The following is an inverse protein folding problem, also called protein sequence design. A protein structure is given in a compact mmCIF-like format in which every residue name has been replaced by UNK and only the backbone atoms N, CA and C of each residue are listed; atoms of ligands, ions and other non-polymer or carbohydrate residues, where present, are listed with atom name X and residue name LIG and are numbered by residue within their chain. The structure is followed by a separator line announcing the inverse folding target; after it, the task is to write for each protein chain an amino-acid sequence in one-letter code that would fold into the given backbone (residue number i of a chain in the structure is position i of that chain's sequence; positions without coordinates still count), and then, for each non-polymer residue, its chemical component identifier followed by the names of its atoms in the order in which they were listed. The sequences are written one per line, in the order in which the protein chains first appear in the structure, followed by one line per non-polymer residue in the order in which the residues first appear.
data_IF_664473685739
#
_entry.id   IF_664473685739
#
_cell.length_a   1.000
_cell.length_b   1.000
_cell.length_c   1.000
_cell.angle_alpha   90.00
_cell.angle_beta   90.00
_cell.angle_gamma   90.00
#
_symmetry.space_group_name_H-M   'P 1'
#
loop_
_entity.id
_entity.type
_entity.pdbx_description
1 polymer ?
#
# COMPACT_ATOMS: atom_id res chain seq x y z
N UNK A 1 40.25 -18.03 -6.05
CA UNK A 1 39.63 -16.85 -6.32
C UNK A 1 39.13 -16.74 -5.17
N UNK A 2 39.46 -15.31 -4.15
CA UNK A 2 38.92 -14.68 -3.05
C UNK A 2 37.87 -14.33 -2.96
N UNK A 3 36.75 -14.50 -2.13
CA UNK A 3 35.37 -13.50 -2.19
C UNK A 3 35.84 -12.45 -1.07
N UNK A 4 35.95 -11.20 -1.72
CA UNK A 4 35.80 -9.92 -0.75
C UNK A 4 34.51 -9.76 -0.08
N UNK A 5 34.48 -10.21 1.34
CA UNK A 5 33.38 -9.93 2.42
C UNK A 5 33.22 -8.30 2.10
N UNK A 6 32.03 -7.83 1.96
CA UNK A 6 31.91 -6.24 2.17
C UNK A 6 31.37 -6.62 3.48
N UNK A 7 31.81 -6.07 4.75
CA UNK A 7 31.72 -5.71 5.97
C UNK A 7 30.52 -4.61 6.11
N UNK A 8 29.54 -4.52 6.47
CA UNK A 8 28.60 -3.94 6.37
C UNK A 8 28.74 -2.77 8.14
N UNK A 9 29.47 -2.24 8.56
CA UNK A 9 29.28 -1.53 9.75
C UNK A 9 28.00 -1.82 10.49
N UNK A 10 27.62 -2.15 11.04
CA UNK A 10 26.21 -1.65 11.89
C UNK A 10 26.77 -0.57 12.67
N UNK A 11 26.39 0.87 12.69
CA UNK A 11 26.38 1.58 14.02
C UNK A 11 25.19 1.22 14.91
N UNK A 12 25.42 1.23 16.26
CA UNK A 12 24.62 0.39 17.55
C UNK A 12 23.83 1.93 17.39
N UNK A 13 22.81 1.40 18.14
CA UNK A 13 22.03 2.59 18.26
C UNK A 13 22.15 3.47 19.76
N UNK A 14 22.14 4.84 19.38
CA UNK A 14 22.46 5.86 20.64
C UNK A 14 20.97 5.95 21.85
N UNK A 15 21.04 6.04 22.60
CA UNK A 15 20.25 5.58 23.78
C UNK A 15 19.34 7.15 23.77
N UNK A 16 17.88 7.29 23.54
CA UNK A 16 16.94 7.75 23.34
C UNK A 16 16.76 8.59 25.38
N UNK A 17 16.70 10.01 25.32
CA UNK A 17 17.07 10.75 26.69
C UNK A 17 16.09 11.25 26.24
N UNK A 18 14.50 10.89 26.96
CA UNK A 18 13.26 11.70 27.61
C UNK A 18 13.17 10.81 28.89
N UNK A 19 12.21 11.43 29.83
CA UNK A 19 11.57 11.20 30.83
C UNK A 19 10.35 10.77 30.74
N UNK A 20 9.18 9.77 31.53
CA UNK A 20 8.14 9.64 31.48
C UNK A 20 7.23 10.35 32.51
N UNK A 21 6.46 11.19 32.09
CA UNK A 21 5.34 12.30 32.74
C UNK A 21 4.00 11.08 32.93
N UNK A 22 3.61 10.35 34.06
CA UNK A 22 2.34 10.62 34.36
C UNK A 22 1.42 11.41 35.01
N UNK A 23 0.47 11.53 34.83
CA UNK A 23 -0.71 12.53 35.15
C UNK A 23 -1.69 11.57 35.45
N UNK A 24 -1.55 11.64 36.77
CA UNK A 24 -2.93 10.83 37.27
C UNK A 24 -4.33 12.15 37.21
N UNK A 25 -5.46 11.99 36.57
CA UNK A 25 -6.49 12.47 36.92
C UNK A 25 -7.21 11.95 37.84
N UNK A 26 -7.88 13.20 39.34
CA UNK A 26 -8.79 12.66 39.44
C UNK A 26 -9.68 12.78 39.60
N UNK A 27 -10.78 11.79 40.27
CA UNK A 27 -12.16 11.84 40.25
C UNK A 27 -12.60 12.58 41.26
N UNK A 28 -13.86 14.02 40.80
CA UNK A 28 -14.64 14.22 41.96
C UNK A 28 -15.77 14.63 41.37
N UNK A 29 -16.92 13.56 42.41
CA UNK A 29 -18.16 13.28 42.14
C UNK A 29 -18.64 14.85 43.47
N UNK A 30 -19.51 14.99 42.96
CA UNK A 30 -20.88 15.68 43.63
C UNK A 30 -22.27 15.08 43.06
N UNK A 31 -22.77 14.80 44.05
CA UNK A 31 -24.43 14.80 44.53
C UNK A 31 -24.98 15.95 44.50
N UNK A 32 -26.06 16.12 44.06
CA UNK A 32 -26.86 17.28 44.40
C UNK A 32 -28.59 16.18 43.67
N UNK A 33 -29.41 16.06 45.02
CA UNK A 33 -30.54 15.64 44.47
C UNK A 33 -31.88 16.85 44.62
N UNK A 34 -32.79 16.43 43.69
CA UNK A 34 -33.58 17.33 43.94
C UNK A 34 -35.31 16.91 42.37
N UNK A 35 -35.80 16.05 43.33
CA UNK A 35 -36.94 15.71 42.81
C UNK A 35 -38.19 17.14 42.62
N UNK A 36 -38.84 16.85 41.53
CA UNK A 36 -40.36 17.38 41.57
C UNK A 36 -41.03 17.21 40.15
N UNK A 37 -42.36 16.45 40.69
CA UNK A 37 -43.05 16.20 39.72
C UNK A 37 -44.24 17.03 38.81
N UNK A 38 -44.23 17.05 37.48
CA UNK A 38 -45.47 17.15 37.10
C UNK A 38 -45.84 17.42 35.87
N UNK A 39 -46.41 16.50 35.15
CA UNK A 39 -47.24 17.04 33.94
C UNK A 39 -46.91 16.30 32.55
N UNK A 40 -47.94 14.83 32.35
CA UNK A 40 -47.81 14.50 30.99
C UNK A 40 -48.49 15.61 30.23
N UNK A 41 -47.93 15.76 28.85
CA UNK A 41 -48.30 15.50 28.00
C UNK A 41 -48.14 15.16 26.70
N UNK A 42 -48.87 14.24 26.24
CA UNK A 42 -48.68 13.31 24.94
C UNK A 42 -48.49 14.40 23.62
N UNK A 43 -47.19 14.41 23.18
CA UNK A 43 -47.09 15.31 22.50
C UNK A 43 -46.55 13.60 21.25
N UNK A 44 -46.82 13.66 20.42
CA UNK A 44 -46.51 13.07 19.60
C UNK A 44 -45.51 13.31 18.59
N UNK A 45 -44.04 13.04 19.41
CA UNK A 45 -42.71 13.07 18.69
C UNK A 45 -42.68 12.77 16.96
N UNK A 46 -43.00 13.23 15.90
CA UNK A 46 -42.60 12.58 15.09
C UNK A 46 -40.47 12.82 15.10
N UNK A 47 -40.53 11.10 15.16
CA UNK A 47 -38.55 11.24 15.17
C UNK A 47 -38.37 11.44 13.65
N UNK A 48 -37.86 12.23 13.35
CA UNK A 48 -37.33 12.64 11.81
C UNK A 48 -36.75 10.89 11.73
N UNK A 49 -37.10 10.42 10.72
CA UNK A 49 -36.47 9.27 10.16
C UNK A 49 -34.96 10.33 9.90
N UNK A 50 -34.04 9.47 10.46
CA UNK A 50 -32.67 9.71 10.30
C UNK A 50 -31.93 9.43 9.07
N UNK A 51 -31.75 10.02 8.16
CA UNK A 51 -31.67 9.73 6.56
C UNK A 51 -29.87 8.89 6.85
N UNK A 52 -30.32 7.75 6.79
CA UNK A 52 -28.94 7.07 6.91
C UNK A 52 -27.63 7.80 5.65
N UNK A 53 -27.08 8.38 6.11
CA UNK A 53 -26.10 9.04 5.47
C UNK A 53 -25.16 8.64 4.80
N UNK A 54 -25.40 8.38 3.32
CA UNK A 54 -24.74 7.57 2.20
C UNK A 54 -23.51 7.08 2.64
N UNK A 55 -22.79 5.69 2.73
CA UNK A 55 -21.66 5.51 3.51
C UNK A 55 -20.11 5.67 2.50
N UNK A 56 -19.72 6.57 3.06
CA UNK A 56 -18.21 7.31 2.25
C UNK A 56 -17.87 6.64 1.02
N UNK A 57 -17.41 4.77 0.91
CA UNK A 57 -17.13 4.08 0.20
C UNK A 57 -17.75 2.74 0.92
N UNK A 58 -18.03 1.75 -0.17
CA UNK A 58 -18.08 0.50 0.21
C UNK A 58 -17.08 -0.21 1.02
N UNK A 59 -17.22 -0.78 2.17
CA UNK A 59 -16.59 -1.58 3.12
C UNK A 59 -16.34 -2.82 3.03
N UNK A 60 -17.28 -3.63 2.46
CA UNK A 60 -17.39 -5.49 2.52
C UNK A 60 -16.27 -5.60 1.05
N UNK A 61 -15.71 -6.66 2.05
CA UNK A 61 -14.47 -7.68 1.36
C UNK A 61 -14.79 -8.18 0.20
N UNK A 62 -13.74 -7.93 -0.85
CA UNK A 62 -14.15 -8.34 -1.59
C UNK A 62 -14.53 -7.20 -2.82
N UNK A 63 -14.50 -5.85 -2.24
CA UNK A 63 -15.14 -4.99 -3.01
C UNK A 63 -14.17 -4.28 -4.04
N UNK A 64 -14.00 -3.99 -5.49
CA UNK A 64 -12.56 -3.30 -6.07
C UNK A 64 -13.11 -2.26 -7.28
N UNK A 65 -12.33 -1.28 -7.49
CA UNK A 65 -12.17 -0.27 -8.09
C UNK A 65 -10.77 -0.85 -9.34
N UNK A 66 -11.56 -0.39 -10.51
CA UNK A 66 -10.15 -0.37 -11.47
C UNK A 66 -10.35 1.23 -12.24
N UNK A 67 -9.12 1.35 -12.10
CA UNK A 67 -8.51 2.85 -12.61
C UNK A 67 -7.34 2.54 -13.81
N UNK A 68 -7.95 3.75 -14.84
CA UNK A 68 -6.78 3.68 -15.64
C UNK A 68 -5.85 4.44 -15.53
N UNK A 69 -4.64 4.16 -14.85
CA UNK A 69 -3.40 5.28 -14.65
C UNK A 69 -2.52 5.78 -15.67
N UNK A 70 -2.41 7.11 -15.69
CA UNK A 70 -1.33 7.80 -16.73
C UNK A 70 -0.40 8.69 -15.59
N UNK A 71 1.28 7.72 -16.06
CA UNK A 71 2.26 8.37 -14.73
C UNK A 71 3.29 9.08 -15.76
N UNK A 72 3.52 10.31 -15.65
CA UNK A 72 4.46 11.53 -16.37
C UNK A 72 5.86 11.66 -15.38
N UNK A 73 6.76 10.99 -15.64
CA UNK A 73 7.97 11.19 -15.13
C UNK A 73 8.81 12.36 -15.58
N UNK A 74 9.61 13.01 -14.39
CA UNK A 74 10.16 14.35 -14.43
C UNK A 74 11.78 13.79 -15.51
N UNK A 75 12.22 14.91 -15.89
CA UNK A 75 13.68 14.45 -16.28
C UNK A 75 14.50 14.07 -16.16
N UNK A 76 14.93 12.89 -16.58
CA UNK A 76 15.96 12.28 -16.26
C UNK A 76 15.52 10.98 -15.51
N UNK A 77 14.71 10.87 -15.35
CA UNK A 77 13.21 9.63 -14.49
C UNK A 77 12.95 8.80 -15.68
N UNK A 78 13.33 7.59 -15.19
CA UNK A 78 12.63 6.38 -16.17
C UNK A 78 12.18 5.43 -15.40
N UNK A 79 11.28 4.66 -16.00
CA UNK A 79 10.93 2.97 -15.50
C UNK A 79 11.57 2.13 -16.46
N UNK A 80 11.97 1.30 -15.71
CA UNK A 80 13.13 0.59 -16.94
C UNK A 80 11.97 -0.84 -17.67
N UNK A 81 11.96 -1.03 -18.54
CA UNK A 81 11.29 -1.96 -19.85
C UNK A 81 10.07 -1.35 -20.06
N UNK A 82 9.51 0.08 -19.57
CA UNK A 82 8.07 0.72 -20.12
C UNK A 82 8.79 1.82 -20.69
N UNK A 83 8.20 1.87 -21.87
CA UNK A 83 7.88 2.66 -22.95
C UNK A 83 6.99 3.93 -22.77
N UNK A 84 7.00 5.07 -22.65
CA UNK A 84 6.08 6.37 -22.77
C UNK A 84 5.44 6.29 -24.13
N UNK A 85 4.14 6.55 -23.68
CA UNK A 85 3.36 6.98 -25.24
C UNK A 85 3.75 8.39 -25.87
N UNK A 86 3.46 8.63 -27.36
CA UNK A 86 3.41 9.59 -27.52
C UNK A 86 3.51 11.12 -27.02
N UNK A 87 2.73 11.23 -26.31
CA UNK A 87 2.75 12.62 -24.93
C UNK A 87 3.90 12.14 -24.09
N UNK A 88 4.76 11.27 -23.76
CA UNK A 88 6.04 11.06 -22.79
C UNK A 88 4.78 10.36 -21.42
N UNK A 89 4.01 9.62 -21.69
CA UNK A 89 2.93 9.28 -20.10
C UNK A 89 3.13 7.62 -20.20
N UNK A 90 3.31 7.19 -19.15
CA UNK A 90 3.19 5.45 -18.96
C UNK A 90 1.93 5.25 -18.85
N UNK A 91 0.51 4.34 -19.59
CA UNK A 91 -0.37 4.14 -19.08
C UNK A 91 -0.34 2.81 -18.52
N UNK A 92 -1.21 2.80 -17.52
CA UNK A 92 -1.31 0.98 -16.93
C UNK A 92 -3.15 1.04 -16.12
N UNK A 93 -3.65 0.02 -16.54
CA UNK A 93 -4.79 -0.39 -14.98
C UNK A 93 -4.06 -1.10 -13.91
N UNK A 94 -5.17 0.27 -13.01
CA UNK A 94 -4.57 -0.56 -11.65
C UNK A 94 -5.61 -0.95 -10.64
N UNK A 95 -5.59 -1.75 -9.88
CA UNK A 95 -6.87 -2.48 -9.59
C UNK A 95 -6.56 -2.02 -8.05
N UNK A 96 -7.59 -1.29 -7.38
CA UNK A 96 -8.11 -1.26 -5.29
C UNK A 96 -8.99 -2.30 -4.97
N UNK A 97 -8.66 -2.83 -4.02
CA UNK A 97 -9.40 -3.78 -3.65
C UNK A 97 -9.34 -3.68 -1.77
N UNK A 98 -10.56 -3.94 -1.43
CA UNK A 98 -10.68 -4.67 -0.03
C UNK A 98 -10.20 -5.93 0.07
N UNK A 99 -9.27 -6.14 1.06
CA UNK A 99 -8.59 -7.58 1.16
C UNK A 99 -9.46 -8.27 2.47
N UNK A 100 -9.59 -7.18 3.18
CA UNK A 100 -10.42 -8.18 4.23
C UNK A 100 -9.87 -6.74 5.34
N UNK A 101 -9.89 -7.53 6.32
CA UNK A 101 -9.65 -6.68 7.65
C UNK A 101 -8.62 -7.03 8.28
N UNK A 102 -7.89 -6.34 9.01
CA UNK A 102 -6.21 -6.35 10.28
C UNK A 102 -6.41 -6.20 11.01
N UNK A 103 -5.84 -7.15 12.69
CA UNK A 103 -6.06 -6.06 13.95
C UNK A 103 -4.52 -5.88 14.09
N UNK A 104 -4.43 -4.26 14.11
CA UNK A 104 -2.92 -3.72 14.69
C UNK A 104 -3.60 -2.61 16.02
N UNK A 105 -2.51 -3.02 16.90
CA UNK A 105 -2.52 -2.73 18.17
C UNK A 105 -4.05 -2.74 18.54
N UNK A 106 -4.52 -3.80 18.69
CA UNK A 106 -6.15 -3.89 19.19
C UNK A 106 -7.25 -3.31 18.31
N UNK A 107 -7.07 -2.47 16.90
CA UNK A 107 -7.85 -1.56 16.48
C UNK A 107 -7.95 -2.78 14.86
N UNK A 108 -9.14 -3.25 14.47
CA UNK A 108 -9.76 -3.63 13.18
C UNK A 108 -9.45 -2.51 12.32
N UNK A 109 -8.68 -2.62 11.35
CA UNK A 109 -8.50 -1.99 10.05
C UNK A 109 -8.95 -2.36 8.94
N UNK A 110 -9.36 -1.98 7.75
CA UNK A 110 -9.58 -2.14 6.43
C UNK A 110 -7.85 -2.38 5.77
N UNK A 111 -7.72 -3.65 4.77
CA UNK A 111 -6.94 -3.81 4.19
C UNK A 111 -7.15 -3.30 2.60
N UNK A 112 -6.33 -2.27 2.39
CA UNK A 112 -6.78 -0.99 1.01
C UNK A 112 -5.74 -1.69 0.38
N UNK A 113 -5.81 -2.86 -0.39
CA UNK A 113 -4.80 -2.86 -1.65
C UNK A 113 -4.49 -2.55 -3.07
N UNK A 114 -3.40 -1.87 -3.29
CA UNK A 114 -3.30 -1.35 -4.34
C UNK A 114 -2.75 -2.80 -5.42
N UNK A 115 -2.91 -3.27 -7.06
CA UNK A 115 -2.65 -4.08 -7.36
C UNK A 115 -2.16 -3.71 -8.78
N UNK A 116 -0.80 -3.40 -9.30
CA UNK A 116 -0.55 -3.52 -10.39
C UNK A 116 0.17 -4.77 -11.15
N UNK A 117 -0.44 -4.56 -12.62
CA UNK A 117 -0.08 -5.90 -13.66
C UNK A 117 0.02 -7.50 -12.35
N UNK A 118 -1.23 -7.10 -11.65
CA UNK A 118 -1.46 -8.51 -10.89
C UNK A 118 -0.75 -8.77 -9.78
N UNK A 119 0.17 -7.57 -9.02
CA UNK A 119 0.94 -7.83 -8.02
C UNK A 119 0.45 -6.22 -7.03
N UNK A 120 0.49 -7.19 -5.72
CA UNK A 120 0.38 -5.41 -4.73
C UNK A 120 1.50 -4.83 -4.28
N UNK A 121 1.17 -4.03 -4.90
CA UNK A 121 2.11 -2.51 -4.67
C UNK A 121 2.03 -1.91 -3.31
N UNK A 122 0.94 -1.87 -3.10
CA UNK A 122 0.85 -1.23 -1.59
C UNK A 122 -0.49 -1.62 -0.56
N UNK A 123 -0.82 -2.12 0.70
CA UNK A 123 -1.81 -2.72 1.33
C UNK A 123 -1.80 -0.98 2.48
N UNK A 124 -2.53 0.29 2.13
CA UNK A 124 -3.18 0.81 3.10
C UNK A 124 -4.08 0.45 4.56
N UNK A 125 -3.65 0.82 5.53
CA UNK A 125 -4.76 0.20 6.76
C UNK A 125 -5.45 1.44 6.98
N UNK A 126 -6.91 1.26 6.68
CA UNK A 126 -7.74 2.28 6.65
C UNK A 126 -8.79 2.39 8.22
N UNK A 127 -9.12 3.31 9.04
CA UNK A 127 -10.80 3.09 9.50
C UNK A 127 -11.52 4.07 8.11
N UNK A 128 -12.60 3.71 8.64
CA UNK A 128 -13.61 4.42 7.60
C UNK A 128 -14.73 4.21 8.20
N UNK A 129 -15.24 5.85 9.38
CA UNK A 129 -16.25 6.08 10.38
C UNK A 129 -16.81 7.58 9.73
N UNK A 130 -17.31 7.81 10.91
CA UNK A 130 -18.25 9.41 10.85
C UNK A 130 -17.22 10.56 10.82
N UNK A 131 -15.92 10.15 11.25
CA UNK A 131 -14.44 11.10 10.96
C UNK A 131 -14.34 11.38 9.56
N UNK A 132 -14.35 10.41 8.89
CA UNK A 132 -13.62 10.05 7.19
C UNK A 132 -13.36 9.04 6.89
N UNK A 133 -12.24 9.05 5.89
CA UNK A 133 -11.24 7.46 6.16
C UNK A 133 -10.07 8.30 6.35
N UNK A 134 -9.77 7.07 7.33
CA UNK A 134 -8.39 7.82 7.68
C UNK A 134 -7.29 6.32 7.49
N UNK A 135 -5.88 6.75 7.42
CA UNK A 135 -4.75 5.78 7.22
C UNK A 135 -3.91 5.52 8.12
N UNK A 136 -3.94 4.66 8.70
CA UNK A 136 -2.97 4.19 10.04
C UNK A 136 -1.58 3.84 9.82
N UNK A 137 -1.62 3.25 8.85
CA UNK A 137 -0.45 2.52 8.44
C UNK A 137 -0.49 1.82 6.93
N UNK A 138 0.72 2.58 5.72
CA UNK A 138 1.03 1.16 4.70
C UNK A 138 1.88 0.38 4.70
N UNK A 139 1.65 -1.07 4.04
CA UNK A 139 2.53 -1.63 3.93
C UNK A 139 3.20 -1.56 2.36
N UNK A 140 4.89 -1.25 2.63
CA UNK A 140 4.65 -0.85 0.94
C UNK A 140 5.25 -2.30 0.11
N UNK A 141 5.58 -2.18 -1.30
CA UNK A 141 5.76 -3.24 -1.89
C UNK A 141 7.23 -4.19 -1.51
N UNK A 142 7.72 -3.77 -0.78
CA UNK A 142 9.12 -4.37 -0.57
C UNK A 142 8.45 -5.07 1.22
N UNK A 143 7.17 -5.17 1.57
CA UNK A 143 7.07 -5.43 2.64
C UNK A 143 7.20 -4.55 4.47
N UNK A 144 7.56 -3.35 3.62
CA UNK A 144 7.86 -2.82 4.87
C UNK A 144 6.22 -1.81 5.28
N UNK A 145 6.52 -1.81 7.15
CA UNK A 145 5.44 -1.39 7.39
C UNK A 145 5.54 0.07 7.79
N UNK A 146 4.86 1.23 7.35
CA UNK A 146 5.46 2.51 7.64
C UNK A 146 3.68 2.89 8.35
N UNK A 147 4.47 3.31 9.39
CA UNK A 147 3.16 3.76 10.22
C UNK A 147 2.98 5.47 10.11
N UNK A 148 1.42 5.84 9.95
CA UNK A 148 1.30 7.21 10.26
C UNK A 148 0.81 7.52 11.34
N UNK A 149 1.43 8.34 12.03
CA UNK A 149 1.37 9.41 13.66
C UNK A 149 1.04 10.65 13.74
N UNK A 150 0.01 11.36 13.84
CA UNK A 150 -1.17 10.64 13.77
C UNK A 150 -1.83 9.68 12.86
N UNK A 151 -2.68 8.79 12.56
CA UNK A 151 -3.67 8.41 11.30
C UNK A 151 -3.74 9.62 10.51
N UNK A 152 -3.35 9.63 9.52
CA UNK A 152 -3.34 10.84 7.88
C UNK A 152 -5.24 10.13 7.44
N UNK A 153 -5.90 11.72 7.74
CA UNK A 153 -6.76 11.82 7.12
C UNK A 153 -6.98 12.12 5.72
N UNK A 154 -7.19 10.46 4.95
CA UNK A 154 -7.37 11.04 3.42
C UNK A 154 -8.65 11.58 2.92
N UNK A 155 -9.40 11.47 3.32
CA UNK A 155 -10.99 11.99 3.39
C UNK A 155 -11.10 12.54 4.83
N UNK A 156 -11.76 13.72 5.20
CA UNK A 156 -12.06 14.28 6.13
C UNK A 156 -13.47 14.69 6.52
N UNK A 157 -14.35 14.45 6.81
CA UNK A 157 -15.99 14.46 6.94
C UNK A 157 -16.31 16.20 7.97
N UNK A 158 -17.20 16.86 7.52
CA UNK A 158 -18.52 16.92 6.80
C UNK A 158 -17.84 17.45 5.74
N UNK A 159 -18.08 17.02 4.50
CA UNK A 159 -17.53 16.99 3.00
C UNK A 159 -18.51 18.65 2.79
N UNK A 160 -18.32 19.49 2.56
CA UNK A 160 -18.41 20.86 2.16
C UNK A 160 -17.71 21.69 1.62
N UNK A 161 -17.73 22.65 0.81
CA UNK A 161 -17.32 23.58 0.84
C UNK A 161 -16.85 24.50 1.39
N UNK A 162 -15.21 24.99 1.65
CA UNK A 162 -14.58 25.35 2.43
C UNK A 162 -13.89 24.38 3.53
N UNK A 163 -14.30 23.07 3.77
CA UNK A 163 -13.80 22.64 4.93
C UNK A 163 -12.60 22.03 4.57
N UNK A 164 -11.95 21.77 5.66
CA UNK A 164 -10.40 21.95 5.79
C UNK A 164 -9.89 21.08 6.19
N UNK A 165 -8.59 20.09 6.49
CA UNK A 165 -8.01 19.59 7.69
C UNK A 165 -6.46 19.38 7.11
N UNK A 166 -5.61 19.28 8.04
CA UNK A 166 -4.37 19.18 8.05
C UNK A 166 -3.95 17.49 8.10
N UNK A 167 -2.69 17.04 8.20
CA UNK A 167 -1.81 16.23 8.56
C UNK A 167 -1.21 16.71 8.35
N UNK A 168 0.11 17.31 9.80
CA UNK A 168 0.66 17.83 10.51
C UNK A 168 1.58 16.81 11.51
N UNK A 169 2.40 15.26 11.11
CA UNK A 169 2.68 13.85 11.62
C UNK A 169 4.15 13.50 11.00
N UNK A 170 4.10 12.18 11.30
CA UNK A 170 5.07 11.34 10.60
C UNK A 170 4.90 10.43 10.05
N UNK A 171 5.26 9.78 8.97
CA UNK A 171 5.35 8.70 8.01
C UNK A 171 6.08 8.02 8.23
N UNK A 172 6.74 7.13 8.52
CA UNK A 172 8.08 6.38 9.19
C UNK A 172 8.74 7.45 9.74
N UNK A 173 9.70 7.55 9.14
CA UNK A 173 10.83 8.50 9.70
C UNK A 173 10.63 9.86 9.49
N UNK A 174 10.00 10.11 8.20
CA UNK A 174 9.58 10.93 7.72
C UNK A 174 8.22 12.12 8.55
N UNK A 175 9.05 13.37 8.46
CA UNK A 175 7.97 14.64 8.95
C UNK A 175 7.57 15.01 8.02
N UNK A 176 5.26 15.05 7.41
CA UNK A 176 4.91 15.07 6.69
C UNK A 176 4.11 16.35 7.00
N UNK A 177 3.77 17.33 6.17
CA UNK A 177 2.75 18.54 6.32
C UNK A 177 2.00 18.70 5.13
N UNK A 178 0.51 18.62 5.45
CA UNK A 178 -0.67 18.68 4.24
C UNK A 178 -1.10 19.28 4.41
N UNK A 179 -2.37 20.19 3.84
CA UNK A 179 -3.29 20.86 3.75
C UNK A 179 -3.82 20.65 3.21
N UNK A 180 -5.28 20.04 3.70
CA UNK A 180 -6.81 19.93 2.48
C UNK A 180 -7.80 20.79 2.41
N UNK A 181 -7.79 20.92 1.19
CA UNK A 181 -9.48 22.00 1.42
C UNK A 181 -10.55 21.63 0.18
N UNK A 182 -11.96 21.18 0.76
CA UNK A 182 -13.05 20.84 0.09
C UNK A 182 -13.00 22.28 -0.86
N UNK A 183 -12.62 22.49 -2.45
CA UNK A 183 -12.73 23.65 -2.80
C UNK A 183 -14.09 23.46 -3.75
N UNK A 184 -14.62 22.66 -3.86
CA UNK A 184 -16.17 22.86 -4.76
C UNK A 184 -16.69 20.97 -4.51
N UNK A 185 -17.39 21.31 -5.11
CA UNK A 185 -18.43 20.19 -5.89
C UNK A 185 -19.39 20.36 -7.31
N UNK A 186 -19.88 19.16 -8.05
CA UNK A 186 -19.86 18.97 -9.41
C UNK A 186 -19.72 18.15 -10.08
N UNK A 187 -20.31 17.83 -11.23
CA UNK A 187 -20.18 16.48 -12.32
C UNK A 187 -18.33 16.35 -12.74
N UNK A 188 -18.51 15.06 -12.82
CA UNK A 188 -17.08 14.81 -13.59
C UNK A 188 -17.37 13.64 -14.36
N UNK A 189 -17.02 13.57 -15.18
CA UNK A 189 -17.11 12.67 -16.40
C UNK A 189 -15.63 11.75 -16.56
N UNK A 190 -15.55 10.48 -16.26
CA UNK A 190 -14.53 9.24 -16.25
C UNK A 190 -14.91 8.15 -17.01
N UNK A 191 -13.95 7.34 -17.38
CA UNK A 191 -14.67 5.92 -17.90
C UNK A 191 -15.73 5.32 -17.66
N UNK A 192 -15.52 5.31 -16.22
CA UNK A 192 -16.94 4.68 -15.40
C UNK A 192 -18.53 5.14 -15.60
N UNK A 193 -18.34 6.31 -15.63
CA UNK A 193 -19.45 7.27 -16.20
C UNK A 193 -19.24 8.88 -15.92
N UNK A 194 -20.40 9.05 -15.52
CA UNK A 194 -20.39 10.12 -14.83
C UNK A 194 -20.73 10.36 -13.32
N UNK A 195 -20.09 11.18 -13.08
CA UNK A 195 -20.16 11.41 -11.11
C UNK A 195 -20.51 12.38 -10.79
N UNK A 196 -21.22 12.60 -9.12
CA UNK A 196 -21.61 14.00 -8.48
C UNK A 196 -20.82 13.88 -7.71
N UNK A 197 -19.03 15.03 -7.90
CA UNK A 197 -17.99 14.54 -6.80
C UNK A 197 -17.63 15.75 -5.75
N UNK A 198 -17.48 15.65 -4.93
CA UNK A 198 -16.40 16.71 -3.94
C UNK A 198 -15.52 17.04 -4.60
N UNK A 199 -14.49 18.11 -5.29
CA UNK A 199 -13.66 18.70 -5.23
C UNK A 199 -12.94 18.99 -4.29
N UNK A 200 -11.61 18.03 -3.67
CA UNK A 200 -10.50 18.19 -3.04
C UNK A 200 -9.18 18.59 -3.18
N UNK A 201 -8.94 19.97 -2.91
CA UNK A 201 -7.33 20.16 -3.04
C UNK A 201 -6.26 19.82 -1.92
N UNK A 202 -5.63 19.32 -2.22
CA UNK A 202 -4.01 19.64 -0.97
C UNK A 202 -2.99 19.30 -1.23
N UNK A 203 -2.27 20.54 -0.37
CA UNK A 203 -0.51 20.64 -0.98
C UNK A 203 -0.32 19.81 0.26
N UNK A 204 1.10 19.79 0.16
CA UNK A 204 2.14 19.13 0.72
C UNK A 204 3.53 19.98 0.45
N UNK A 205 3.97 20.49 1.64
CA UNK A 205 4.84 21.54 1.92
C UNK A 205 6.25 20.54 2.33
N UNK A 206 6.26 19.62 3.29
CA UNK A 206 7.29 18.24 3.49
C UNK A 206 7.20 16.67 3.47
N UNK A 207 7.65 16.13 3.28
CA UNK A 207 9.54 16.49 2.77
C UNK A 207 9.26 16.60 1.32
N UNK A 208 8.82 16.68 0.24
CA UNK A 208 9.17 17.65 -0.79
C UNK A 208 7.41 18.37 -1.23
N UNK A 209 7.62 19.29 -1.79
CA UNK A 209 6.61 20.17 -2.75
C UNK A 209 5.31 18.78 -3.46
N UNK A 210 4.11 18.63 -3.28
CA UNK A 210 3.48 17.92 -3.70
C UNK A 210 2.33 18.89 -3.64
N UNK A 211 1.11 18.49 -5.10
CA UNK A 211 -0.16 18.42 -5.21
C UNK A 211 -1.45 17.44 -5.61
N UNK A 212 -2.45 17.84 -4.57
CA UNK A 212 -3.41 16.30 -5.01
C UNK A 212 -4.61 17.50 -5.74
N UNK A 213 -4.88 16.38 -6.55
CA UNK A 213 -6.46 17.15 -7.16
C UNK A 213 -7.08 16.11 -6.68
N UNK A 214 -8.40 16.05 -5.86
CA UNK A 214 -9.02 14.68 -5.68
C UNK A 214 -10.52 14.93 -6.18
N UNK A 215 -11.05 13.94 -7.10
CA UNK A 215 -12.66 14.34 -7.10
C UNK A 215 -13.26 12.85 -5.98
N UNK A 216 -14.41 12.91 -5.14
CA UNK A 216 -14.68 12.12 -4.61
C UNK A 216 -16.07 11.56 -4.41
N UNK A 217 -16.61 10.91 -4.83
CA UNK A 217 -18.17 10.68 -4.62
C UNK A 217 -18.82 9.69 -3.75
N UNK A 218 -19.20 10.31 -2.64
CA UNK A 218 -19.94 9.49 -1.88
C UNK A 218 -20.87 7.78 -2.16
N UNK A 219 -20.59 7.26 -1.27
CA UNK A 219 -20.98 5.80 -1.96
C UNK A 219 -20.29 5.11 -2.72
N UNK A 220 -19.33 5.68 -4.14
CA UNK A 220 -18.40 5.37 -4.63
C UNK A 220 -16.54 5.25 -4.28
N UNK A 221 -16.42 6.59 -3.74
CA UNK A 221 -14.86 7.02 -3.26
C UNK A 221 -14.67 8.09 -4.45
N UNK A 222 -13.17 7.81 -4.54
CA UNK A 222 -12.15 8.79 -5.35
C UNK A 222 -12.36 8.19 -6.97
N UNK A 223 -12.71 9.18 -7.31
CA UNK A 223 -13.20 9.44 -8.58
C UNK A 223 -12.47 9.14 -9.69
N UNK A 224 -11.85 10.70 -9.51
CA UNK A 224 -10.65 11.09 -10.16
C UNK A 224 -9.53 11.54 -9.23
N UNK A 225 -8.31 11.64 -9.70
CA UNK A 225 -7.35 11.78 -8.52
C UNK A 225 -5.52 12.22 -9.93
N UNK A 226 -5.33 13.20 -9.17
CA UNK A 226 -4.05 13.94 -9.86
C UNK A 226 -3.22 14.36 -8.84
N UNK A 227 -1.99 13.54 -8.58
CA UNK A 227 -0.66 13.64 -7.85
C UNK A 227 0.31 14.26 -8.16
N UNK A 228 1.18 15.29 -8.30
CA UNK A 228 2.21 16.17 -8.58
C UNK A 228 2.95 16.66 -7.59
N UNK A 229 4.28 15.93 -7.77
CA UNK A 229 5.67 16.08 -6.98
C UNK A 229 6.32 16.49 -7.47
N UNK A 230 7.13 17.62 -6.97
CA UNK A 230 8.01 18.81 -7.45
C UNK A 230 9.30 18.59 -6.40
N UNK A 231 10.27 19.11 -7.20
CA UNK A 231 11.63 19.18 -6.71
C UNK A 231 11.59 20.72 -5.60
N UNK A 232 12.34 20.66 -4.83
CA UNK A 232 12.23 22.27 -4.42
C UNK A 232 12.50 23.09 -5.25
N UNK A 233 13.00 23.59 -6.57
CA UNK A 233 13.66 24.15 -7.56
C UNK A 233 12.20 23.92 -8.65
N UNK A 234 11.16 23.56 -8.35
CA UNK A 234 9.74 23.52 -9.19
C UNK A 234 9.95 21.83 -10.01
N UNK A 235 10.82 21.36 -10.49
CA UNK A 235 11.28 20.81 -11.29
C UNK A 235 9.81 19.85 -11.38
N UNK A 236 9.66 19.13 -11.67
CA UNK A 236 8.37 17.82 -12.25
C UNK A 236 9.38 16.84 -11.89
N UNK A 237 9.21 16.22 -10.85
CA UNK A 237 9.52 14.82 -10.04
C UNK A 237 8.72 13.76 -10.67
N UNK A 238 7.12 13.61 -10.80
CA UNK A 238 6.46 12.83 -10.73
C UNK A 238 5.65 13.34 -10.76
N UNK A 239 4.02 12.75 -11.97
CA UNK A 239 3.24 13.31 -11.92
C UNK A 239 2.42 12.50 -12.09
N UNK A 240 0.99 12.12 -11.25
CA UNK A 240 0.56 10.45 -11.36
C UNK A 240 -1.33 10.94 -11.78
N UNK A 241 -2.27 10.68 -12.57
CA UNK A 241 -3.38 10.29 -12.28
C UNK A 241 -4.00 9.46 -12.41
N UNK A 242 -5.17 8.88 -11.87
CA UNK A 242 -5.95 8.25 -11.94
C UNK A 242 -7.60 8.37 -11.99
N UNK A 243 -8.29 7.53 -12.97
CA UNK A 243 -10.09 7.83 -13.38
C UNK A 243 -10.16 6.57 -13.28
N UNK A 244 -11.48 6.53 -12.54
CA UNK A 244 -12.17 5.37 -12.49
C UNK A 244 -12.62 4.84 -13.69
N UNK A 245 -12.12 3.59 -14.13
CA UNK A 245 -13.00 2.68 -15.10
C UNK A 245 -13.63 2.03 -15.02
N UNK A 246 -14.18 1.46 -14.02
CA UNK A 246 -14.92 0.38 -13.75
C UNK A 246 -15.25 0.53 -12.08
N UNK A 247 -16.55 0.26 -11.44
CA UNK A 247 -16.56 0.20 -9.60
C UNK A 247 -17.12 0.88 -9.26
N UNK A 248 -17.27 0.80 -8.18
CA UNK A 248 -17.09 -0.07 -6.67
C UNK A 248 -17.95 -1.51 -7.11
N UNK A 249 -17.28 -2.66 -7.44
CA UNK A 249 -17.82 -3.73 -7.51
C UNK A 249 -17.62 -4.64 -6.49
N UNK A 250 -18.72 -5.44 -5.70
CA UNK A 250 -17.87 -6.46 -5.28
C UNK A 250 -17.57 -7.66 -6.53
N UNK A 251 -15.75 -7.58 -6.72
CA UNK A 251 -15.13 -8.53 -7.40
C UNK A 251 -15.85 -10.04 -7.41
N UNK A 252 -16.36 -10.39 -7.82
CA UNK A 252 -16.49 -12.17 -7.74
C UNK A 252 -15.19 -13.02 -7.60
N UNK A 253 -15.38 -13.50 -6.15
CA UNK A 253 -14.29 -14.47 -5.43
C UNK A 253 -13.82 -15.28 -6.99
N UNK A 254 -12.26 -15.38 -7.44
CA UNK A 254 -11.91 -16.48 -7.54
C UNK A 254 -12.10 -17.20 -7.61
N UNK A 255 -12.98 -18.19 -8.39
CA UNK A 255 -12.76 -19.91 -7.37
C UNK A 255 -11.88 -20.03 -7.45
N UNK A 256 -11.58 -20.55 -6.10
CA UNK A 256 -10.30 -20.88 -5.27
C UNK A 256 -10.73 -22.79 -5.84
N UNK A 257 -10.52 -23.56 -6.58
CA UNK A 257 -10.58 -24.64 -6.32
C UNK A 257 -9.82 -25.35 -4.84
N UNK A 258 -10.88 -26.18 -4.89
CA UNK A 258 -10.77 -26.75 -3.29
C UNK A 258 -9.50 -27.59 -3.22
N UNK A 259 -9.04 -27.69 -4.16
CA UNK A 259 -7.46 -29.04 -4.12
C UNK A 259 -6.60 -28.53 -3.83
N UNK A 260 -6.13 -27.21 -3.57
CA UNK A 260 -5.11 -26.87 -2.58
C UNK A 260 -4.85 -26.37 -1.21
N UNK A 261 -4.27 -27.43 0.07
CA UNK A 261 -3.84 -26.50 1.19
C UNK A 261 -3.47 -24.82 0.91
N UNK A 262 -4.24 -23.93 1.12
CA UNK A 262 -3.80 -22.70 1.48
C UNK A 262 -2.43 -22.45 1.11
N UNK A 263 -1.68 -22.18 0.43
CA UNK A 263 -0.25 -21.71 0.16
C UNK A 263 0.26 -20.60 1.18
N UNK A 264 1.10 -20.93 2.01
CA UNK A 264 1.19 -19.84 3.28
C UNK A 264 1.84 -18.74 2.50
N UNK A 265 2.98 -18.64 0.96
CA UNK A 265 3.27 -17.66 0.30
C UNK A 265 2.90 -17.57 -0.71
N UNK A 266 2.75 -16.66 -1.68
CA UNK A 266 2.80 -17.04 -3.12
C UNK A 266 4.07 -15.97 -3.42
N UNK A 267 4.99 -16.62 -4.15
CA UNK A 267 6.24 -16.24 -5.14
C UNK A 267 5.64 -15.97 -6.75
N UNK A 268 5.96 -14.71 -7.31
CA UNK A 268 6.38 -14.28 -8.42
C UNK A 268 7.70 -13.62 -9.16
N UNK A 269 8.49 -14.13 -10.08
CA UNK A 269 9.80 -13.50 -10.30
C UNK A 269 9.22 -12.55 -11.45
N UNK A 270 9.96 -11.03 -11.34
CA UNK A 270 9.93 -10.26 -12.43
C UNK A 270 11.44 -9.53 -12.78
N UNK A 271 11.70 -8.71 -13.64
CA UNK A 271 12.33 -8.10 -14.50
C UNK A 271 12.70 -6.85 -12.86
N UNK A 272 11.26 -6.32 -12.99
CA UNK A 272 11.26 -5.05 -12.53
C UNK A 272 10.26 -4.92 -11.19
N UNK A 273 10.47 -4.17 -9.91
CA UNK A 273 9.64 -4.59 -8.88
C UNK A 273 7.94 -4.52 -9.47
N UNK A 274 7.63 -3.60 -10.56
CA UNK A 274 6.21 -3.49 -10.85
C UNK A 274 6.45 -4.24 -12.10
N UNK A 275 7.02 -5.24 -12.70
CA UNK A 275 7.26 -5.27 -13.87
C UNK A 275 6.36 -6.79 -13.71
N UNK A 276 5.56 -7.07 -15.38
CA UNK A 276 4.89 -8.70 -15.52
C UNK A 276 5.73 -9.68 -14.74
N UNK A 277 5.24 -10.66 -14.26
CA UNK A 277 5.96 -11.78 -13.91
C UNK A 277 6.80 -12.57 -14.58
N UNK A 278 7.41 -13.17 -14.62
CA UNK A 278 8.34 -14.20 -15.72
C UNK A 278 9.22 -15.07 -15.20
N UNK A 279 9.21 -16.46 -15.92
CA UNK A 279 10.40 -17.01 -15.33
C UNK A 279 11.31 -17.22 -16.17
N UNK A 280 11.44 -16.24 -17.29
CA UNK A 280 12.95 -16.00 -18.05
C UNK A 280 13.27 -15.19 -18.30
N UNK A 281 14.78 -15.21 -17.70
CA UNK A 281 15.25 -13.84 -17.68
C UNK A 281 16.82 -14.22 -18.62
N UNK A 282 17.17 -12.83 -19.53
CA UNK A 282 18.17 -12.83 -20.31
C UNK A 282 19.52 -12.71 -19.78
N UNK A 283 20.97 -13.75 -19.73
CA UNK A 283 22.19 -12.92 -18.98
C UNK A 283 22.23 -11.70 -18.86
N UNK A 284 21.93 -10.78 -19.42
CA UNK A 284 22.13 -9.38 -19.45
C UNK A 284 20.85 -8.57 -17.98
N UNK A 285 20.16 -9.08 -17.94
CA UNK A 285 19.00 -8.95 -16.83
C UNK A 285 19.80 -8.66 -15.75
N UNK A 286 19.96 -7.08 -15.33
CA UNK A 286 20.49 -6.36 -13.83
C UNK A 286 19.97 -6.95 -12.92
N UNK A 287 18.86 -7.03 -12.77
CA UNK A 287 18.36 -7.57 -11.42
C UNK A 287 16.96 -8.60 -11.72
N UNK A 288 17.37 -9.67 -10.52
CA UNK A 288 15.83 -10.66 -10.73
C UNK A 288 15.03 -10.03 -9.36
N UNK A 289 13.86 -9.95 -9.62
CA UNK A 289 13.08 -9.48 -8.50
C UNK A 289 11.89 -10.33 -7.58
N UNK A 290 12.00 -11.66 -6.62
CA UNK A 290 11.40 -12.58 -6.22
C UNK A 290 10.65 -11.84 -5.64
N UNK A 291 9.36 -11.65 -5.77
CA UNK A 291 8.00 -10.94 -5.36
C UNK A 291 6.92 -12.07 -4.17
N UNK A 292 7.08 -11.38 -3.12
CA UNK A 292 6.30 -12.71 -2.30
C UNK A 292 5.37 -12.06 -1.60
N UNK A 293 3.91 -12.46 -1.25
CA UNK A 293 2.87 -12.09 -0.49
C UNK A 293 2.42 -13.59 0.16
N UNK A 294 2.30 -13.04 1.82
CA UNK A 294 1.93 -13.60 2.88
C UNK A 294 0.54 -14.12 2.84
N UNK A 295 -0.22 -15.19 3.44
CA UNK A 295 -1.04 -15.37 3.64
C UNK A 295 -1.42 -16.00 5.02
N UNK A 296 -1.93 -15.00 5.80
CA UNK A 296 -1.81 -15.12 7.37
C UNK A 296 -0.48 -15.96 8.07
N UNK A 297 -0.10 -14.98 8.34
CA UNK A 297 1.59 -15.40 8.63
C UNK A 297 1.24 -14.35 9.58
N UNK A 298 2.22 -15.12 11.09
CA UNK A 298 2.00 -14.20 12.11
C UNK A 298 3.02 -13.70 12.14
N UNK A 299 2.64 -12.32 12.77
CA UNK A 299 3.66 -11.31 12.77
C UNK A 299 5.08 -11.53 13.67
N UNK A 300 5.86 -11.40 13.21
CA UNK A 300 7.35 -11.54 13.73
C UNK A 300 7.89 -12.62 12.92
N UNK A 301 6.67 -13.53 12.15
CA UNK A 301 6.93 -14.29 11.45
C UNK A 301 8.71 -14.34 10.48
N UNK A 302 9.21 -14.82 10.35
CA UNK A 302 10.44 -14.69 9.16
C UNK A 302 10.21 -15.04 7.78
N UNK A 303 10.01 -14.62 6.56
CA UNK A 303 10.47 -15.12 5.36
C UNK A 303 12.00 -14.91 5.09
N UNK A 304 12.35 -15.80 4.41
CA UNK A 304 13.60 -16.18 3.84
C UNK A 304 13.96 -16.67 2.75
N UNK A 305 14.48 -16.12 1.97
CA UNK A 305 14.23 -16.92 0.38
C UNK A 305 15.66 -16.84 0.13
N UNK A 306 16.13 -18.38 0.04
CA UNK A 306 17.76 -18.86 -0.73
C UNK A 306 17.32 -19.41 -2.07
N UNK A 307 18.37 -18.39 -2.86
CA UNK A 307 18.71 -18.42 -4.39
C UNK A 307 19.58 -19.99 -4.75
N UNK A 308 19.14 -20.46 -5.79
CA UNK A 308 19.86 -21.99 -6.27
C UNK A 308 20.18 -22.01 -7.43
N UNK A 309 21.32 -22.58 -7.92
CA UNK A 309 21.59 -22.86 -9.34
C UNK A 309 21.37 -24.06 -9.30
N UNK A 310 20.66 -24.97 -9.88
CA UNK A 310 20.78 -26.06 -10.21
C UNK A 310 21.18 -26.82 -10.86
N UNK A 311 21.57 -26.29 -12.15
CA UNK A 311 22.56 -27.07 -13.01
C UNK A 311 23.02 -25.54 -13.84
N UNK A 312 24.51 -25.50 -14.01
CA UNK A 312 24.99 -24.33 -15.14
C UNK A 312 26.12 -25.21 -15.50
N UNK A 313 26.23 -26.15 -15.42
CA UNK A 313 27.39 -26.99 -16.51
C UNK A 313 28.33 -27.62 -15.62
N UNK A 314 29.29 -28.33 -16.16
CA UNK A 314 30.22 -28.87 -15.57
C UNK A 314 31.23 -28.60 -14.65
N UNK A 315 31.41 -26.79 -14.62
CA UNK A 315 32.16 -26.13 -14.20
C UNK A 315 31.49 -25.47 -12.24
N UNK A 316 30.25 -25.91 -12.46
CA UNK A 316 29.41 -25.97 -11.53
C UNK A 316 29.01 -27.47 -10.53
N UNK A 317 29.28 -27.40 -9.36
CA UNK A 317 28.58 -28.23 -8.33
C UNK A 317 26.62 -28.25 -8.30
N UNK A 318 26.35 -29.09 -8.63
CA UNK A 318 24.66 -28.88 -8.97
C UNK A 318 24.06 -28.10 -7.39
N UNK A 319 23.36 -27.73 -7.78
CA UNK A 319 22.35 -27.11 -6.50
C UNK A 319 22.93 -26.05 -5.72
N UNK A 320 23.88 -25.23 -6.29
CA UNK A 320 24.82 -24.17 -5.93
C UNK A 320 23.86 -23.34 -5.04
N UNK A 321 24.06 -22.79 -3.86
CA UNK A 321 23.72 -21.55 -3.27
C UNK A 321 24.23 -20.67 -3.81
N UNK A 322 23.20 -19.46 -4.51
CA UNK A 322 24.13 -18.20 -5.01
C UNK A 322 23.60 -17.54 -4.12
N UNK A 323 23.15 -17.01 -3.33
CA UNK A 323 22.52 -16.29 -2.03
C UNK A 323 21.57 -16.47 -1.21
N UNK A 324 21.14 -15.59 -0.01
CA UNK A 324 19.67 -15.60 0.40
C UNK A 324 19.93 -14.39 0.83
N UNK A 325 18.47 -14.07 0.99
CA UNK A 325 18.16 -12.74 2.00
C UNK A 325 16.84 -13.48 2.80
N UNK A 326 16.61 -12.04 3.78
CA UNK A 326 15.46 -12.56 4.38
C UNK A 326 14.47 -11.42 5.20
N UNK A 327 13.11 -11.33 5.27
CA UNK A 327 13.00 -10.39 5.80
C UNK A 327 11.79 -10.69 7.57
N UNK A 328 11.47 -9.86 8.14
CA UNK A 328 10.42 -10.11 9.57
C UNK A 328 8.76 -9.33 8.67
N UNK A 329 8.49 -10.65 9.29
CA UNK A 329 6.93 -9.98 8.88
C UNK A 329 6.16 -9.21 9.72
N UNK A 330 6.10 -8.11 9.33
CA UNK A 330 5.47 -6.86 10.30
C UNK A 330 4.02 -6.88 10.35
N UNK A 331 3.39 -7.57 9.93
CA UNK A 331 1.81 -7.51 9.43
C UNK A 331 1.73 -9.14 8.84
N UNK A 332 0.24 -9.43 9.40
CA UNK A 332 0.23 -10.95 8.73
C UNK A 332 -0.41 -11.16 7.38
N UNK A 333 -0.60 -9.62 6.87
CA UNK A 333 -0.82 -9.59 5.25
C UNK A 333 0.56 -9.39 4.51
N UNK A 334 1.48 -9.63 5.27
CA UNK A 334 2.94 -8.38 4.46
C UNK A 334 3.38 -9.44 3.31
N UNK A 335 3.64 -8.07 2.30
CA UNK A 335 4.24 -8.96 1.42
C UNK A 335 5.66 -8.39 0.72
N UNK A 336 6.43 -8.64 -0.19
CA UNK A 336 7.34 -8.18 0.03
C UNK A 336 8.02 -8.31 -1.51
N UNK A 337 9.72 -8.46 -1.24
CA UNK A 337 10.43 -8.35 -2.58
C UNK A 337 11.98 -8.90 -2.51
N UNK A 338 12.20 -9.66 -2.66
CA UNK A 338 13.90 -10.41 -2.35
C UNK A 338 14.51 -9.72 -3.97
N UNK A 339 15.52 -8.80 -4.01
CA UNK A 339 16.52 -8.76 -4.73
C UNK A 339 17.74 -9.50 -5.39
N UNK A 340 18.12 -10.02 -6.09
CA UNK A 340 19.20 -11.01 -6.80
C UNK A 340 19.96 -10.09 -7.77
N UNK A 341 20.72 -9.41 -7.50
CA UNK A 341 21.41 -8.54 -8.17
C UNK A 341 22.56 -9.30 -9.50
N UNK A 342 22.53 -9.03 -10.41
CA UNK A 342 24.13 -9.44 -11.30
C UNK A 342 24.61 -9.38 -11.00
N UNK A 343 26.09 -10.77 -10.81
CA UNK A 343 27.02 -11.11 -10.41
C UNK A 343 27.88 -9.83 -11.84
N UNK A 344 29.18 -9.56 -11.15
CA UNK A 344 30.28 -8.78 -12.23
C UNK A 344 30.44 -9.28 -13.49
N UNK A 345 30.74 -11.02 -13.20
CA UNK A 345 30.75 -11.62 -14.15
C UNK A 345 29.70 -12.18 -15.61
N UNK A 346 28.40 -11.53 -14.84
CA UNK A 346 27.26 -11.68 -15.25
C UNK A 346 26.68 -12.99 -14.58
N UNK A 347 25.39 -13.26 -15.46
CA UNK A 347 24.60 -14.32 -15.14
C UNK A 347 24.97 -15.80 -16.05
N UNK A 348 25.28 -16.54 -15.33
CA UNK A 348 25.63 -18.41 -15.69
C UNK A 348 24.19 -18.39 -16.09
N UNK A 349 24.15 -19.23 -17.28
CA UNK A 349 23.31 -19.81 -18.37
C UNK A 349 22.63 -20.81 -18.00
N UNK A 350 21.25 -21.56 -17.42
CA UNK A 350 21.39 -22.37 -17.12
C UNK A 350 19.74 -22.39 -15.73
N UNK A 351 19.07 -23.47 -15.17
CA UNK A 351 18.15 -23.50 -14.91
C UNK A 351 18.42 -22.95 -12.82
N UNK A 352 17.71 -22.30 -12.11
CA UNK A 352 17.80 -21.76 -10.80
C UNK A 352 16.40 -22.15 -10.54
N UNK A 353 16.24 -22.03 -9.00
CA UNK A 353 15.50 -22.00 -8.27
C UNK A 353 15.38 -20.74 -6.99
N UNK A 354 14.11 -20.58 -6.42
CA UNK A 354 14.32 -19.38 -5.17
C UNK A 354 13.00 -20.83 -4.54
N UNK A 355 13.86 -21.06 -2.85
CA UNK A 355 13.21 -21.61 -2.15
C UNK A 355 13.03 -20.61 -1.05
N UNK A 356 11.78 -20.42 -0.78
CA UNK A 356 11.15 -19.79 0.25
C UNK A 356 10.35 -20.71 1.62
N UNK A 357 11.39 -19.72 2.60
CA UNK A 357 11.24 -20.47 4.27
C UNK A 357 10.32 -19.42 4.76
N UNK A 358 9.14 -20.09 5.53
CA UNK A 358 8.87 -19.21 6.59
C UNK A 358 8.82 -19.93 8.53
N UNK A 359 9.54 -19.05 9.05
CA UNK A 359 10.17 -19.40 10.25
C UNK A 359 11.00 -21.09 10.09
N UNK A 360 11.65 -20.98 9.20
CA UNK A 360 12.64 -22.45 8.66
C UNK A 360 11.68 -23.46 8.05
N UNK A 361 11.22 -23.29 8.36
CA UNK A 361 10.13 -24.74 7.16
C UNK A 361 10.02 -23.69 5.79
N UNK A 362 10.09 -24.88 4.68
CA UNK A 362 10.20 -24.07 3.09
C UNK A 362 8.74 -24.52 2.72
N UNK A 363 8.40 -23.57 2.28
CA UNK A 363 6.25 -23.46 2.21
C UNK A 363 6.63 -23.35 0.62
N UNK A 364 7.58 -22.73 -0.34
CA UNK A 364 7.29 -22.54 -1.97
C UNK A 364 8.87 -22.93 -2.37
N UNK A 365 8.75 -23.11 -3.88
CA UNK A 365 10.00 -23.24 -4.57
C UNK A 365 9.32 -22.93 -5.98
N UNK A 366 9.72 -21.68 -6.44
CA UNK A 366 9.73 -21.31 -8.00
C UNK A 366 10.95 -21.68 -8.71
N UNK A 367 10.85 -22.39 -10.07
CA UNK A 367 11.90 -22.13 -11.03
C UNK A 367 12.06 -21.28 -11.76
N UNK A 368 13.02 -20.57 -12.07
CA UNK A 368 13.29 -19.80 -13.04
C UNK A 368 14.99 -20.06 -14.09
N UNK A 369 14.26 -19.64 -14.71
CA UNK A 369 15.77 -19.85 -16.50
C UNK A 369 16.61 -18.58 -16.76
N UNK A 370 17.88 -18.70 -16.56
CA UNK A 370 18.36 -17.64 -17.41
C UNK A 370 18.93 -17.67 -18.84
N UNK A 371 18.78 -17.01 -19.57
CA UNK A 371 19.18 -17.30 -21.85
C UNK A 371 19.56 -16.54 -21.92
N UNK A 372 20.24 -16.75 -23.06
CA UNK A 372 20.95 -16.09 -23.42
C UNK A 372 20.60 -14.26 -24.20
#
# INVERSE_FOLDING_TARGET
MTARRVHRDRGAPKPNPFPNISWALRRTARRGEGAQFRNILFAAAFLPASALAAPLIPTATGTAWRYNMAEELGRGFSVPDVKPDAGGKIRLPVLYRIAGTENVDGNELLKFEMHRSGVVTNTDLLTVDERGILCSARVNVDGEFIKFNPPQAMIATPLKRGASWNFDGQTGDLKVHQHYEVIGEGDVDVPAGKFHAFRIHGEQTSPSPMTIDRWFALGTGIVKDVTTMRATNGDLLQRISLELADGPKIADRPEVKPDAAPKRISVSFARTRFGKATTTFSSDTPQIFARWKGHRLGKGAKVRAVWIAENLGEDFPPDYKVDEASAIVESPTSHGAFTLSRPDDGWALGDYRAEFYVDDVLVETVKLKIVK
#
